data_IF_923403806263
#
_entry.id   IF_923403806263
#
_cell.length_a   1.000
_cell.length_b   1.000
_cell.length_c   1.000
_cell.angle_alpha   90.00
_cell.angle_beta   90.00
_cell.angle_gamma   90.00
#
_symmetry.space_group_name_H-M   'P 1'
#
loop_
_entity.id
_entity.type
_entity.pdbx_description
1 polymer ?
#
# COMPACT_ATOMS: atom_id res chain seq x y z
N UNK A 1 -3.22 -1.06 -67.40
CA UNK A 1 -4.46 -0.13 -67.25
C UNK A 1 -3.79 1.04 -67.10
N UNK A 2 -4.32 1.92 -68.64
CA UNK A 2 -4.03 3.58 -68.55
C UNK A 2 -5.18 3.88 -67.17
N UNK A 3 -4.78 5.69 -66.53
CA UNK A 3 -3.59 7.13 -67.01
C UNK A 3 -4.61 7.50 -66.08
N UNK A 4 -3.12 8.76 -65.38
CA UNK A 4 -2.68 9.82 -65.57
C UNK A 4 -3.78 10.52 -64.33
N UNK A 5 -3.65 11.49 -63.57
CA UNK A 5 -2.58 12.35 -63.51
C UNK A 5 -3.19 13.69 -62.87
N UNK A 6 -2.60 14.26 -61.47
CA UNK A 6 -2.65 15.31 -60.98
C UNK A 6 -2.55 15.94 -59.94
N UNK A 7 -1.23 16.86 -59.94
CA UNK A 7 -0.71 17.59 -59.05
C UNK A 7 -1.06 19.02 -58.74
N UNK A 8 -1.45 19.30 -57.76
CA UNK A 8 -1.50 21.00 -57.39
C UNK A 8 -1.30 21.23 -56.14
N UNK A 9 -0.45 22.26 -56.75
CA UNK A 9 0.45 23.29 -55.81
C UNK A 9 -0.09 24.10 -54.94
N UNK A 10 0.03 24.84 -53.81
CA UNK A 10 -0.23 26.46 -53.67
C UNK A 10 -1.15 26.95 -52.37
N UNK A 11 -0.57 27.30 -51.07
CA UNK A 11 -0.18 28.85 -51.47
C UNK A 11 0.35 29.16 -50.09
N UNK A 12 0.90 29.82 -49.90
CA UNK A 12 1.55 30.66 -48.36
C UNK A 12 0.48 31.94 -48.13
N UNK A 13 0.52 31.46 -46.83
CA UNK A 13 -0.26 32.69 -45.95
C UNK A 13 0.66 33.12 -44.91
N UNK A 14 1.78 34.00 -44.49
CA UNK A 14 2.18 34.71 -43.82
C UNK A 14 1.56 35.89 -43.02
N UNK A 15 0.38 35.67 -41.67
CA UNK A 15 -0.29 36.75 -41.29
C UNK A 15 1.09 36.96 -39.83
N UNK A 16 1.54 38.48 -39.64
CA UNK A 16 2.49 38.96 -38.68
C UNK A 16 0.95 39.89 -37.39
N UNK A 17 1.61 39.58 -36.62
CA UNK A 17 0.76 40.75 -35.63
C UNK A 17 1.57 40.44 -34.58
N UNK A 18 2.19 42.17 -33.93
CA UNK A 18 3.10 41.78 -32.77
C UNK A 18 2.47 42.00 -31.35
N UNK A 19 2.99 41.93 -30.63
CA UNK A 19 2.62 42.13 -28.70
C UNK A 19 3.13 41.87 -27.68
N UNK A 20 4.62 42.73 -28.03
CA UNK A 20 5.56 42.44 -26.55
C UNK A 20 4.38 43.42 -25.37
N UNK A 21 3.84 43.43 -24.56
CA UNK A 21 3.62 43.76 -23.24
C UNK A 21 4.23 43.35 -22.03
N UNK A 22 5.20 44.36 -21.55
CA UNK A 22 6.15 44.07 -20.44
C UNK A 22 5.48 44.38 -19.18
N UNK A 23 4.97 43.41 -18.52
CA UNK A 23 3.81 43.34 -17.16
C UNK A 23 4.69 44.24 -16.01
N UNK A 24 4.83 45.34 -15.78
CA UNK A 24 5.51 46.07 -14.56
C UNK A 24 5.58 45.14 -12.94
N UNK A 25 6.47 45.10 -12.44
CA UNK A 25 6.56 44.66 -11.02
C UNK A 25 5.99 45.56 -10.18
N UNK A 26 4.78 45.12 -9.57
CA UNK A 26 4.40 45.46 -8.54
C UNK A 26 5.22 45.54 -6.85
N UNK A 27 5.75 46.07 -6.49
CA UNK A 27 6.85 46.20 -5.38
C UNK A 27 5.49 46.07 -4.38
N UNK A 28 5.74 44.83 -3.59
CA UNK A 28 5.56 45.26 -2.23
C UNK A 28 5.99 45.24 -0.82
N UNK A 29 5.43 46.39 -0.13
CA UNK A 29 6.16 47.19 0.91
C UNK A 29 5.85 46.36 2.11
N UNK A 30 6.97 45.21 2.23
CA UNK A 30 7.24 44.77 3.51
C UNK A 30 7.17 45.72 4.72
N UNK A 31 6.18 45.23 5.78
CA UNK A 31 5.73 45.88 7.29
C UNK A 31 6.56 45.25 7.88
N UNK A 32 7.95 45.53 8.64
CA UNK A 32 8.28 44.61 9.62
C UNK A 32 7.67 44.79 11.07
N UNK A 33 8.18 43.97 11.51
CA UNK A 33 7.53 43.67 13.14
C UNK A 33 8.08 44.32 13.93
N UNK A 34 7.55 45.44 14.51
CA UNK A 34 8.36 45.98 15.78
C UNK A 34 8.17 45.02 16.97
N UNK A 35 9.64 44.81 17.72
CA UNK A 35 9.83 43.59 19.01
C UNK A 35 9.47 44.71 20.30
N UNK A 36 8.72 44.65 20.79
CA UNK A 36 8.26 45.16 22.08
C UNK A 36 9.40 44.25 23.03
N UNK A 37 10.17 45.20 23.47
CA UNK A 37 11.02 44.59 24.54
C UNK A 37 10.16 44.48 25.89
N UNK A 38 9.97 42.76 26.79
CA UNK A 38 9.57 43.10 28.40
C UNK A 38 10.37 42.44 29.51
N UNK A 39 11.15 44.02 29.80
CA UNK A 39 11.95 43.81 31.10
C UNK A 39 10.86 43.05 32.41
N UNK A 40 11.40 42.03 32.77
CA UNK A 40 10.79 41.31 34.29
C UNK A 40 12.28 41.88 35.50
N UNK A 41 11.38 42.32 36.42
CA UNK A 41 12.44 42.30 37.42
C UNK A 41 12.84 41.54 38.30
N UNK A 42 14.27 41.61 38.99
CA UNK A 42 14.80 40.32 39.50
C UNK A 42 14.01 40.22 40.86
N UNK A 43 14.19 39.01 41.25
CA UNK A 43 13.27 38.25 41.66
C UNK A 43 14.25 38.10 43.32
N UNK A 44 14.19 37.77 44.72
CA UNK A 44 15.42 38.07 45.41
C UNK A 44 15.18 36.49 45.45
N UNK A 45 16.08 36.11 45.77
CA UNK A 45 16.73 34.69 46.14
C UNK A 45 16.15 34.34 47.72
N UNK A 46 15.17 33.37 48.56
CA UNK A 46 15.31 32.83 49.56
C UNK A 46 15.67 31.62 49.39
N UNK A 47 16.52 30.77 50.02
CA UNK A 47 16.54 29.23 50.21
C UNK A 47 15.13 28.70 50.91
N UNK A 48 15.53 27.13 50.26
CA UNK A 48 13.38 26.60 50.12
C UNK A 48 14.12 25.94 51.76
N UNK A 49 13.30 24.90 52.37
CA UNK A 49 13.33 24.24 53.62
C UNK A 49 13.81 23.02 52.66
N UNK A 50 14.80 21.95 53.36
CA UNK A 50 15.11 20.99 53.39
C UNK A 50 14.20 19.85 54.20
N UNK A 51 13.37 19.50 52.47
CA UNK A 51 12.56 18.07 52.83
C UNK A 51 13.39 16.83 53.05
N UNK A 52 13.35 16.07 54.35
CA UNK A 52 13.73 14.72 54.16
C UNK A 52 13.32 13.66 53.42
N UNK A 53 13.46 13.26 52.09
CA UNK A 53 12.46 12.11 51.44
C UNK A 53 13.44 10.89 51.75
N UNK A 54 12.68 10.14 52.57
CA UNK A 54 13.04 8.66 52.87
C UNK A 54 12.66 7.63 51.23
N UNK A 55 13.89 7.67 51.22
CA UNK A 55 13.64 6.37 49.98
C UNK A 55 13.22 5.58 50.08
N UNK A 56 12.21 4.81 49.49
CA UNK A 56 11.49 4.22 48.82
C UNK A 56 11.99 2.84 48.05
N UNK A 57 12.40 1.54 47.73
CA UNK A 57 13.54 0.51 47.24
C UNK A 57 12.51 1.24 46.20
N UNK A 58 13.30 1.60 45.28
CA UNK A 58 13.45 1.53 43.30
C UNK A 58 12.78 0.06 43.08
N UNK A 59 12.11 -0.19 42.38
CA UNK A 59 11.69 -1.95 41.71
C UNK A 59 12.45 -1.06 40.52
N UNK A 60 13.61 -1.29 39.67
CA UNK A 60 14.16 -0.80 39.04
C UNK A 60 13.34 -2.40 37.66
N UNK A 61 12.24 -1.55 37.47
CA UNK A 61 11.77 -2.48 36.63
C UNK A 61 12.32 -2.53 34.75
N UNK A 62 13.42 -3.73 34.55
CA UNK A 62 14.06 -3.72 33.21
C UNK A 62 12.93 -3.16 32.23
N UNK A 63 12.90 -2.17 31.46
CA UNK A 63 12.06 -1.94 29.99
C UNK A 63 12.71 -3.12 29.67
N UNK A 64 12.44 -4.52 29.09
CA UNK A 64 13.08 -5.26 28.45
C UNK A 64 12.01 -5.34 27.09
N UNK A 65 13.54 -4.36 26.15
CA UNK A 65 12.59 -3.84 25.14
C UNK A 65 12.11 -4.97 23.78
N UNK A 66 11.10 -5.12 23.93
CA UNK A 66 10.25 -5.71 23.20
C UNK A 66 10.99 -5.71 21.56
N UNK A 67 11.86 -6.97 21.54
CA UNK A 67 12.28 -6.94 20.26
C UNK A 67 11.40 -7.72 19.33
N UNK A 68 11.01 -6.93 18.27
CA UNK A 68 10.27 -7.79 17.24
C UNK A 68 10.91 -9.11 16.88
N UNK A 69 9.70 -9.84 17.02
CA UNK A 69 9.83 -10.91 16.57
C UNK A 69 11.12 -11.34 15.34
N UNK A 70 11.85 -11.96 15.37
CA UNK A 70 12.66 -12.41 13.64
C UNK A 70 11.82 -12.70 12.84
N UNK A 71 11.75 -12.32 11.93
CA UNK A 71 11.37 -12.52 10.84
C UNK A 71 11.54 -13.81 9.98
N UNK A 72 11.42 -14.79 10.34
CA UNK A 72 11.73 -16.46 9.50
C UNK A 72 12.64 -16.00 8.28
N UNK A 73 14.06 -15.43 8.21
CA UNK A 73 14.14 -15.68 6.89
C UNK A 73 14.95 -16.80 6.30
N UNK A 74 13.99 -17.09 5.07
CA UNK A 74 13.52 -17.90 4.37
C UNK A 74 13.15 -19.13 4.20
N UNK A 75 12.14 -18.51 4.95
CA UNK A 75 10.71 -19.11 4.75
C UNK A 75 9.64 -18.48 4.24
N UNK A 76 9.17 -19.34 2.78
CA UNK A 76 8.03 -18.94 1.57
C UNK A 76 7.07 -19.44 1.71
N UNK A 77 6.13 -18.70 0.92
CA UNK A 77 4.66 -19.27 0.84
C UNK A 77 4.44 -19.12 -0.81
N UNK A 78 3.59 -19.41 -1.49
CA UNK A 78 2.91 -19.48 -2.76
C UNK A 78 1.83 -18.25 -2.58
N UNK A 79 2.28 -17.33 -3.30
CA UNK A 79 0.95 -16.07 -3.52
C UNK A 79 1.09 -15.36 -4.83
N UNK A 80 -0.39 -14.54 -4.80
CA UNK A 80 -0.63 -14.52 -6.26
C UNK A 80 -1.24 -14.82 -7.15
N UNK A 81 -1.57 -16.58 -7.11
CA UNK A 81 -2.35 -17.44 -7.62
C UNK A 81 -3.84 -17.71 -7.36
N UNK A 82 -4.79 -17.32 -7.75
CA UNK A 82 -6.04 -17.83 -7.38
C UNK A 82 -6.26 -19.31 -7.64
N UNK A 83 -7.27 -19.71 -7.07
CA UNK A 83 -8.07 -20.93 -7.06
C UNK A 83 -8.06 -21.63 -8.83
N UNK A 84 -7.36 -22.70 -8.71
CA UNK A 84 -7.10 -23.52 -10.01
C UNK A 84 -5.96 -23.25 -10.90
N UNK A 85 -5.01 -22.34 -10.71
CA UNK A 85 -3.43 -21.96 -10.60
C UNK A 85 -2.67 -22.68 -9.91
N UNK A 86 -1.58 -22.81 -10.37
CA UNK A 86 -0.05 -23.50 -9.37
C UNK A 86 1.14 -23.08 -10.24
N UNK A 87 2.01 -23.32 -9.49
CA UNK A 87 3.43 -22.70 -9.55
C UNK A 87 4.03 -23.84 -9.53
N UNK A 88 4.98 -23.83 -10.85
CA UNK A 88 5.80 -25.14 -11.51
C UNK A 88 7.26 -24.83 -10.50
N UNK A 89 7.91 -25.96 -10.01
CA UNK A 89 9.02 -26.00 -9.24
C UNK A 89 9.88 -26.84 -10.52
N UNK A 90 11.04 -25.67 -10.94
CA UNK A 90 12.07 -26.12 -11.82
C UNK A 90 13.05 -26.77 -11.48
N UNK A 91 14.16 -27.75 -12.46
CA UNK A 91 15.41 -28.21 -12.24
C UNK A 91 16.22 -26.89 -12.24
N UNK A 92 15.78 -25.96 -13.18
CA UNK A 92 17.05 -24.92 -12.96
C UNK A 92 16.28 -23.18 -13.06
N UNK A 93 16.64 -21.87 -13.29
CA UNK A 93 16.24 -21.21 -13.16
C UNK A 93 15.73 -20.57 -14.90
N UNK A 94 14.44 -20.49 -14.71
CA UNK A 94 13.91 -19.74 -16.53
C UNK A 94 12.84 -20.80 -16.69
N UNK A 95 12.19 -19.78 -17.59
CA UNK A 95 10.44 -20.71 -18.10
C UNK A 95 11.05 -22.20 -18.95
N UNK A 96 12.11 -22.36 -19.59
CA UNK A 96 12.55 -23.56 -20.15
C UNK A 96 13.18 -24.74 -19.68
N UNK A 97 13.27 -24.74 -18.30
CA UNK A 97 13.68 -25.47 -17.46
C UNK A 97 12.53 -26.89 -17.61
N UNK A 98 13.22 -28.00 -17.28
CA UNK A 98 12.26 -28.94 -16.73
C UNK A 98 11.21 -28.84 -15.65
N UNK A 99 10.01 -29.18 -15.46
CA UNK A 99 9.60 -28.94 -13.81
C UNK A 99 9.49 -30.16 -13.77
N UNK A 100 9.70 -30.20 -12.02
CA UNK A 100 10.12 -30.86 -11.49
C UNK A 100 8.74 -31.63 -10.63
N UNK A 101 8.11 -30.29 -10.02
CA UNK A 101 6.67 -30.35 -9.15
C UNK A 101 5.92 -29.15 -9.51
N UNK A 102 4.79 -29.19 -8.99
CA UNK A 102 3.53 -28.32 -9.68
C UNK A 102 3.38 -27.84 -8.04
N UNK A 103 3.38 -26.58 -7.28
CA UNK A 103 2.67 -26.26 -6.25
C UNK A 103 1.43 -25.91 -5.98
N UNK A 104 0.86 -25.98 -5.22
CA UNK A 104 -0.55 -25.74 -4.81
C UNK A 104 -0.89 -23.56 -4.31
N UNK A 105 -1.45 -23.31 -4.99
CA UNK A 105 -1.57 -21.48 -4.50
C UNK A 105 -1.56 -21.15 -3.70
N UNK A 106 -1.69 -21.92 -2.19
CA UNK A 106 -1.46 -21.74 -1.44
C UNK A 106 -0.72 -22.31 -0.18
N UNK A 107 0.31 -23.60 -1.07
CA UNK A 107 1.55 -23.71 -0.56
C UNK A 107 2.66 -23.19 0.30
N UNK A 108 2.77 -23.63 1.47
CA UNK A 108 3.55 -22.67 2.82
C UNK A 108 4.78 -23.48 3.20
N UNK A 109 5.63 -22.91 3.93
CA UNK A 109 6.83 -23.58 4.55
C UNK A 109 7.96 -24.07 3.43
N UNK A 110 7.71 -23.55 2.70
CA UNK A 110 8.80 -23.24 1.98
C UNK A 110 10.31 -23.08 1.85
N UNK A 111 11.31 -23.76 1.80
CA UNK A 111 12.70 -23.41 2.61
C UNK A 111 13.32 -22.64 1.54
N UNK A 112 13.95 -21.77 1.39
CA UNK A 112 14.82 -21.00 0.67
C UNK A 112 16.12 -21.58 1.01
N UNK A 113 16.86 -21.95 -0.01
CA UNK A 113 18.06 -22.29 -0.27
C UNK A 113 19.40 -21.39 0.32
N UNK A 114 18.67 -20.06 -0.28
CA UNK A 114 19.77 -18.93 -0.25
C UNK A 114 20.30 -18.64 -1.83
N UNK A 115 19.66 -19.67 -2.89
CA UNK A 115 20.06 -19.87 -4.08
C UNK A 115 19.18 -18.86 -4.64
N UNK A 116 19.81 -17.86 -5.72
CA UNK A 116 19.39 -16.66 -6.37
C UNK A 116 19.88 -16.55 -7.88
N UNK A 117 19.04 -16.55 -8.90
CA UNK A 117 19.59 -16.62 -10.31
C UNK A 117 18.44 -15.21 -11.14
N UNK A 118 19.09 -14.90 -11.82
CA UNK A 118 18.51 -13.92 -12.79
C UNK A 118 18.68 -14.84 -14.08
N UNK A 119 17.30 -14.91 -14.70
CA UNK A 119 17.18 -16.06 -16.08
C UNK A 119 15.96 -15.66 -16.83
N UNK A 120 15.79 -15.19 -17.90
CA UNK A 120 14.69 -14.66 -19.06
C UNK A 120 14.06 -13.34 -18.56
N UNK A 121 14.72 -12.39 -17.46
CA UNK A 121 14.73 -11.02 -17.33
C UNK A 121 13.45 -11.29 -15.69
N UNK A 122 13.53 -12.32 -15.47
CA UNK A 122 12.92 -12.91 -13.72
C UNK A 122 13.92 -13.05 -13.10
N UNK A 123 13.95 -12.79 -11.95
CA UNK A 123 14.12 -13.50 -10.74
C UNK A 123 13.73 -14.26 -9.82
N UNK A 124 15.04 -15.47 -9.98
CA UNK A 124 14.75 -16.92 -9.67
C UNK A 124 15.20 -17.39 -8.41
N UNK A 125 14.28 -17.68 -7.59
CA UNK A 125 14.98 -18.25 -5.83
C UNK A 125 14.62 -19.49 -5.90
N UNK A 126 15.53 -20.24 -5.42
CA UNK A 126 15.79 -21.77 -5.12
C UNK A 126 15.60 -22.56 -3.46
N UNK A 127 13.93 -23.03 -3.74
CA UNK A 127 13.54 -23.40 -2.20
C UNK A 127 13.94 -24.88 -2.35
N UNK A 128 13.67 -25.32 -1.16
CA UNK A 128 13.46 -26.89 -0.78
C UNK A 128 11.98 -26.86 -0.32
N UNK A 129 11.31 -28.42 -0.74
CA UNK A 129 9.81 -28.46 -0.36
C UNK A 129 10.08 -29.31 0.61
N UNK A 130 11.10 -30.42 0.46
CA UNK A 130 11.02 -31.16 1.81
C UNK A 130 12.36 -32.06 1.75
N UNK A 131 12.85 -32.78 2.13
CA UNK A 131 14.33 -33.29 2.34
C UNK A 131 15.28 -33.56 0.86
N UNK A 132 14.01 -33.98 0.05
CA UNK A 132 14.19 -34.96 -1.42
C UNK A 132 14.39 -34.09 -2.34
N UNK A 133 13.18 -33.25 -2.16
CA UNK A 133 13.07 -32.26 -3.81
C UNK A 133 13.21 -30.85 -3.10
N UNK A 134 14.04 -30.21 -4.00
CA UNK A 134 14.31 -28.93 -4.07
C UNK A 134 14.48 -28.21 -5.65
N UNK A 135 14.36 -27.45 -5.53
CA UNK A 135 14.45 -26.63 -7.09
C UNK A 135 14.19 -25.17 -6.95
N UNK A 136 13.60 -24.71 -8.46
CA UNK A 136 13.66 -23.21 -8.49
C UNK A 136 12.58 -22.78 -9.44
N UNK A 137 11.93 -21.56 -8.13
CA UNK A 137 10.66 -20.85 -8.79
C UNK A 137 10.77 -19.37 -8.95
N UNK A 138 9.72 -18.85 -9.59
CA UNK A 138 10.05 -17.69 -10.11
C UNK A 138 9.44 -16.82 -8.35
N UNK A 139 10.40 -15.62 -7.80
CA UNK A 139 10.27 -14.97 -7.27
C UNK A 139 9.41 -13.73 -7.03
N UNK A 140 8.13 -13.75 -8.15
CA UNK A 140 6.99 -13.24 -8.66
C UNK A 140 5.87 -13.86 -8.19
N UNK A 141 5.71 -15.38 -7.64
CA UNK A 141 4.90 -15.84 -7.19
C UNK A 141 4.87 -16.73 -5.79
N UNK A 142 5.85 -15.83 -5.22
CA UNK A 142 6.25 -16.44 -3.79
C UNK A 142 6.41 -14.96 -2.78
N UNK A 143 6.09 -15.12 -1.95
CA UNK A 143 6.09 -14.48 -0.82
C UNK A 143 6.80 -14.61 0.57
N UNK A 144 7.69 -13.91 1.59
CA UNK A 144 7.75 -14.37 2.65
C UNK A 144 6.90 -14.70 3.65
N UNK A 145 6.97 -15.90 4.58
CA UNK A 145 5.80 -16.46 5.23
C UNK A 145 6.04 -15.80 6.59
N UNK A 146 5.60 -14.98 6.96
CA UNK A 146 5.51 -14.21 8.31
C UNK A 146 4.49 -14.72 9.28
N UNK A 147 4.99 -15.28 10.84
CA UNK A 147 3.60 -15.71 11.41
C UNK A 147 2.82 -14.37 11.87
N UNK A 148 1.73 -14.59 12.00
CA UNK A 148 0.55 -13.53 12.40
C UNK A 148 1.02 -13.40 13.69
N UNK A 149 1.51 -13.57 14.88
CA UNK A 149 1.97 -12.57 16.16
C UNK A 149 2.85 -11.76 16.10
N UNK A 150 3.75 -12.72 15.30
CA UNK A 150 5.23 -11.91 14.96
C UNK A 150 4.90 -10.75 14.05
N UNK A 151 3.71 -10.54 13.03
CA UNK A 151 3.45 -9.48 12.03
C UNK A 151 2.49 -8.90 13.08
N UNK A 152 1.66 -8.86 13.91
CA UNK A 152 0.71 -8.08 14.56
C UNK A 152 1.28 -7.25 15.34
N UNK A 153 2.63 -8.10 16.40
CA UNK A 153 3.51 -7.01 17.23
C UNK A 153 4.47 -5.94 16.10
N UNK A 154 4.80 -6.34 14.64
CA UNK A 154 6.36 -5.60 14.17
C UNK A 154 5.66 -3.92 14.27
N UNK A 155 6.24 -3.11 15.33
CA UNK A 155 6.40 -1.68 14.68
C UNK A 155 6.58 -1.22 13.74
N UNK A 156 7.22 -1.89 12.76
CA UNK A 156 7.41 -1.37 11.64
C UNK A 156 6.64 -1.65 10.27
N UNK A 157 5.50 -2.27 10.70
CA UNK A 157 3.74 -2.82 9.92
C UNK A 157 3.48 -1.26 10.50
N UNK A 158 3.42 -0.97 12.12
CA UNK A 158 2.45 0.42 12.36
C UNK A 158 3.07 1.38 11.63
N UNK A 159 4.06 1.62 11.73
CA UNK A 159 5.31 2.73 10.69
C UNK A 159 5.21 2.90 9.59
N UNK A 160 4.55 1.84 9.02
CA UNK A 160 3.97 1.58 7.35
C UNK A 160 2.70 2.25 7.29
N UNK A 161 1.79 1.74 8.03
CA UNK A 161 0.36 2.32 8.08
C UNK A 161 0.23 4.00 8.55
N UNK A 162 0.67 4.26 9.56
CA UNK A 162 1.05 5.72 9.71
C UNK A 162 1.74 6.53 8.77
N UNK A 163 2.82 5.90 8.22
CA UNK A 163 3.17 6.51 6.57
C UNK A 163 2.00 6.61 5.71
N UNK A 164 1.32 5.76 5.66
CA UNK A 164 -0.18 5.42 4.41
C UNK A 164 -0.97 6.38 4.75
N UNK A 165 -1.86 7.02 6.52
CA UNK A 165 -1.87 7.39 6.70
C UNK A 165 -1.69 9.33 5.94
N UNK A 166 -0.38 9.03 6.41
CA UNK A 166 0.24 10.31 6.11
C UNK A 166 0.03 10.92 4.81
N UNK A 167 0.28 9.82 3.44
CA UNK A 167 0.28 9.90 1.94
C UNK A 167 -0.86 9.92 1.58
N UNK A 168 -1.93 9.47 2.33
CA UNK A 168 -3.25 9.65 1.36
C UNK A 168 -4.10 11.52 2.24
N UNK A 169 -3.61 11.42 3.64
CA UNK A 169 -4.29 12.83 3.77
C UNK A 169 -3.78 13.97 3.07
N UNK A 170 -2.36 13.77 2.99
CA UNK A 170 -1.53 14.44 2.25
C UNK A 170 -1.49 14.51 0.60
N UNK A 171 -2.25 14.09 -0.05
CA UNK A 171 -2.38 13.00 -1.56
C UNK A 171 -0.48 13.12 -1.70
N UNK A 172 0.31 12.53 -0.97
CA UNK A 172 1.83 12.46 -1.33
C UNK A 172 2.53 11.38 -2.17
N UNK A 173 2.01 11.44 -2.88
CA UNK A 173 2.12 10.10 -4.17
C UNK A 173 4.06 9.54 -3.94
N UNK A 174 4.71 10.45 -3.65
CA UNK A 174 6.00 10.33 -3.57
C UNK A 174 6.10 9.49 -1.84
N UNK A 175 5.14 9.83 -1.08
CA UNK A 175 5.78 9.21 0.04
C UNK A 175 4.49 7.72 -0.39
N UNK A 176 3.65 7.58 -1.05
CA UNK A 176 2.89 6.59 -1.03
C UNK A 176 3.80 5.46 -1.67
N UNK A 177 4.54 5.81 -3.27
CA UNK A 177 5.80 5.47 -4.01
C UNK A 177 6.41 4.70 -3.00
N UNK A 178 6.83 5.10 -1.67
CA UNK A 178 8.20 4.17 -1.00
C UNK A 178 7.45 3.21 -0.26
N UNK A 179 6.20 3.53 0.00
CA UNK A 179 5.56 2.06 0.84
C UNK A 179 5.48 0.95 0.22
N UNK A 180 4.85 1.17 -1.28
CA UNK A 180 4.51 -0.21 -1.91
C UNK A 180 6.01 -0.72 -2.53
N UNK A 181 5.13 -2.37 -2.41
CA UNK A 181 5.98 -3.66 -2.72
C UNK A 181 6.92 -3.31 -3.67
N UNK A 182 8.11 -2.64 -3.30
CA UNK A 182 9.11 -2.96 -4.67
C UNK A 182 9.25 -4.32 -5.55
N UNK A 183 9.05 -5.44 -5.48
CA UNK A 183 8.84 -6.41 -5.86
C UNK A 183 7.43 -6.99 -6.78
N UNK A 184 6.01 -6.26 -5.62
CA UNK A 184 4.97 -7.33 -6.94
C UNK A 184 4.21 -5.47 -7.01
N UNK A 185 4.61 -4.67 -6.54
CA UNK A 185 3.81 -3.20 -6.68
C UNK A 185 2.84 -3.32 -5.84
N UNK A 186 1.98 -2.20 -6.00
CA UNK A 186 0.41 -1.90 -5.02
C UNK A 186 -0.81 -2.11 -6.29
N UNK A 187 -1.49 -3.85 -6.09
CA UNK A 187 -2.63 -3.54 -6.40
C UNK A 187 -4.09 -2.92 -5.88
N UNK A 188 -4.88 -2.60 -6.53
CA UNK A 188 -6.30 -1.74 -5.20
C UNK A 188 -7.47 -2.78 -5.82
N UNK A 189 -8.35 -2.93 -5.42
CA UNK A 189 -9.27 -3.77 -5.87
C UNK A 189 -10.57 -2.65 -4.95
N UNK A 190 -11.36 -2.10 -6.10
CA UNK A 190 -12.38 -1.59 -5.40
C UNK A 190 -13.58 -1.98 -5.24
N UNK A 191 -13.71 -3.07 -4.88
CA UNK A 191 -14.55 -4.07 -4.45
C UNK A 191 -13.52 -5.69 -4.36
N UNK A 192 -13.93 -6.37 -3.45
CA UNK A 192 -13.36 -7.59 -3.18
C UNK A 192 -13.62 -8.37 -4.35
N UNK A 193 -14.52 -9.03 -5.26
CA UNK A 193 -15.14 -9.45 -6.80
C UNK A 193 -15.14 -8.74 -7.62
N UNK A 194 -14.57 -7.39 -7.35
CA UNK A 194 -14.42 -6.42 -8.71
C UNK A 194 -12.91 -6.74 -9.69
N UNK A 195 -12.84 -6.98 -10.83
CA UNK A 195 -10.91 -6.83 -11.34
C UNK A 195 -10.18 -6.20 -10.15
N UNK A 196 -9.11 -6.35 -10.48
CA UNK A 196 -8.15 -5.58 -9.72
C UNK A 196 -7.00 -4.98 -10.71
N UNK A 197 -6.65 -3.63 -9.74
CA UNK A 197 -5.68 -3.00 -11.24
C UNK A 197 -4.25 -2.65 -10.07
N UNK A 198 -3.10 -3.30 -10.97
CA UNK A 198 -1.80 -3.55 -10.12
C UNK A 198 -0.99 -2.27 -10.68
N UNK A 199 0.07 -1.54 -9.55
CA UNK A 199 0.23 -0.02 -10.34
C UNK A 199 1.41 -0.30 -9.58
N UNK A 200 2.51 -1.15 -10.72
CA UNK A 200 4.62 -1.51 -10.22
C UNK A 200 5.12 -0.38 -10.85
N UNK A 201 4.64 1.14 -11.21
CA UNK A 201 5.63 1.98 -11.81
C UNK A 201 5.71 2.83 -10.86
N UNK A 202 6.79 2.69 -9.73
CA UNK A 202 6.62 3.76 -9.20
C UNK A 202 6.26 5.78 -9.81
N UNK A 203 6.52 5.82 -11.05
CA UNK A 203 6.40 6.95 -11.47
C UNK A 203 4.88 7.37 -11.59
N UNK A 204 4.08 6.18 -12.07
CA UNK A 204 2.55 6.08 -11.91
C UNK A 204 2.08 6.58 -10.47
N UNK A 205 2.89 6.15 -9.33
CA UNK A 205 2.01 5.92 -8.06
C UNK A 205 2.37 7.23 -7.76
N UNK A 206 3.31 7.97 -8.08
CA UNK A 206 4.06 9.18 -7.56
C UNK A 206 2.77 10.56 -8.00
N UNK A 207 2.11 10.34 -9.13
CA UNK A 207 1.30 10.95 -9.71
C UNK A 207 0.25 10.76 -9.55
N UNK A 208 -0.31 9.55 -8.79
CA UNK A 208 -1.68 8.67 -8.78
C UNK A 208 -3.00 9.44 -8.33
N UNK A 209 -2.68 10.49 -7.65
CA UNK A 209 -3.70 11.41 -6.61
C UNK A 209 -4.16 12.40 -7.60
N UNK A 210 -3.25 12.67 -8.62
CA UNK A 210 -3.66 13.97 -9.84
C UNK A 210 -3.74 13.40 -10.93
N UNK A 211 -3.50 12.01 -11.22
CA UNK A 211 -3.25 11.18 -12.71
C UNK A 211 -4.95 11.14 -13.16
N UNK A 212 -5.31 11.71 -14.46
CA UNK A 212 -6.68 11.52 -15.14
C UNK A 212 -6.67 10.32 -16.23
N UNK A 213 -6.20 9.14 -15.62
CA UNK A 213 -5.78 8.14 -16.29
C UNK A 213 -7.02 6.99 -15.98
N UNK A 214 -7.65 6.36 -16.56
CA UNK A 214 -9.05 5.78 -16.76
C UNK A 214 -8.51 4.57 -16.17
N UNK A 215 -8.94 3.68 -15.32
CA UNK A 215 -9.12 2.45 -15.43
C UNK A 215 -10.55 1.89 -15.27
N UNK A 216 -10.87 0.60 -15.96
CA UNK A 216 -11.78 -0.53 -15.44
C UNK A 216 -12.35 -0.51 -13.69
N UNK A 217 -12.64 -0.20 -13.01
CA UNK A 217 -12.47 -1.07 -12.25
C UNK A 217 -14.07 -2.01 -11.80
N UNK A 218 -14.12 -2.59 -12.72
CA UNK A 218 -15.28 -3.34 -12.94
C UNK A 218 -16.60 -2.36 -12.73
N UNK A 219 -17.53 -3.46 -11.85
CA UNK A 219 -19.44 -2.95 -11.89
C UNK A 219 -19.41 -2.76 -10.80
N UNK A 220 -20.36 -1.49 -10.72
CA UNK A 220 -21.10 -1.05 -9.40
C UNK A 220 -22.33 -2.34 -8.95
N UNK A 221 -22.18 -2.17 -7.20
CA UNK A 221 -23.17 -3.83 -6.79
C UNK A 221 -24.48 -2.97 -7.16
N UNK A 222 -25.50 -3.85 -7.04
CA UNK A 222 -26.58 -3.89 -7.40
C UNK A 222 -27.48 -3.14 -8.81
N UNK A 223 -26.66 -2.31 -9.80
CA UNK A 223 -27.03 -2.02 -11.06
C UNK A 223 -26.40 -2.07 -11.79
N UNK A 224 -24.98 -2.88 -11.48
CA UNK A 224 -24.18 -3.52 -12.88
C UNK A 224 -23.48 -2.43 -14.02
N UNK A 225 -23.53 -0.94 -13.73
CA UNK A 225 -23.31 0.05 -14.33
C UNK A 225 -21.35 -0.39 -14.19
N UNK A 226 -20.43 0.11 -15.23
CA UNK A 226 -19.49 -0.20 -14.99
C UNK A 226 -19.06 1.21 -14.45
N UNK A 227 -17.71 0.81 -13.28
CA UNK A 227 -17.14 1.92 -12.75
C UNK A 227 -15.90 1.84 -13.98
N UNK A 228 -15.94 3.07 -14.44
CA UNK A 228 -14.59 3.73 -15.33
C UNK A 228 -14.11 5.12 -14.76
N UNK A 229 -13.56 5.12 -14.59
CA UNK A 229 -12.65 6.63 -14.29
C UNK A 229 -11.33 6.10 -13.84
N UNK A 230 -10.27 7.71 -13.44
CA UNK A 230 -9.49 7.49 -12.75
C UNK A 230 -9.27 6.87 -10.97
N UNK A 231 -7.98 6.31 -10.73
CA UNK A 231 -8.05 6.44 -9.24
C UNK A 231 -8.46 8.01 -8.19
N UNK A 232 -8.04 9.00 -8.94
CA UNK A 232 -8.68 10.35 -8.39
C UNK A 232 -10.10 10.27 -8.10
N UNK A 233 -10.86 9.71 -9.09
CA UNK A 233 -12.13 10.01 -9.20
C UNK A 233 -12.99 8.94 -8.48
N UNK A 234 -12.40 7.64 -8.60
CA UNK A 234 -13.41 6.44 -7.88
C UNK A 234 -12.90 5.30 -6.94
N UNK A 235 -11.77 5.83 -6.52
CA UNK A 235 -10.95 5.08 -5.75
C UNK A 235 -10.51 6.25 -4.24
N UNK A 236 -9.38 6.75 -4.71
CA UNK A 236 -9.28 8.48 -3.74
C UNK A 236 -10.46 8.88 -2.53
N UNK A 237 -11.89 8.99 -3.55
CA UNK A 237 -12.79 9.59 -2.17
C UNK A 237 -13.02 8.65 -1.46
N UNK A 238 -12.93 7.19 -1.77
CA UNK A 238 -13.48 6.09 -0.67
C UNK A 238 -12.65 5.74 0.50
N UNK A 239 -10.91 5.55 0.10
CA UNK A 239 -10.00 5.96 0.95
C UNK A 239 -10.12 6.89 1.92
N UNK A 240 -10.13 8.21 1.29
CA UNK A 240 -10.14 9.73 1.99
C UNK A 240 -11.60 9.22 3.12
N UNK A 241 -12.55 9.09 2.58
CA UNK A 241 -13.99 8.48 3.67
C UNK A 241 -13.57 8.01 4.81
N UNK A 242 -12.26 7.13 4.95
CA UNK A 242 -11.57 6.39 6.11
C UNK A 242 -10.76 7.25 7.14
N UNK A 243 -9.58 7.89 5.51
CA UNK A 243 -8.32 7.77 5.90
C UNK A 243 -8.68 9.60 6.82
N UNK A 244 -9.65 10.29 6.64
CA UNK A 244 -9.91 11.46 6.93
C UNK A 244 -10.78 11.57 8.23
N UNK A 245 -11.42 10.38 8.51
CA UNK A 245 -12.11 10.07 9.62
C UNK A 245 -11.41 9.58 11.03
N UNK A 246 -12.28 8.91 11.58
CA UNK A 246 -11.61 8.21 13.19
C UNK A 246 -11.93 7.04 12.62
N UNK A 247 -10.95 6.37 12.84
CA UNK A 247 -11.26 4.55 12.06
C UNK A 247 -9.91 3.48 12.85
N UNK A 248 -10.63 2.30 13.21
CA UNK A 248 -9.93 1.33 13.63
C UNK A 248 -8.95 0.67 12.88
N UNK A 249 -7.80 -0.07 13.43
CA UNK A 249 -7.04 -0.85 13.16
C UNK A 249 -7.40 -2.64 13.24
N UNK A 250 -7.64 -3.45 12.68
CA UNK A 250 -7.65 -4.67 13.28
C UNK A 250 -6.29 -5.95 12.53
N UNK A 251 -5.46 -6.12 13.49
CA UNK A 251 -4.89 -7.27 12.43
C UNK A 251 -5.70 -8.97 12.09
N UNK A 252 -5.48 -8.67 10.86
CA UNK A 252 -5.77 -10.59 10.80
C UNK A 252 -7.08 -10.70 11.14
N UNK A 253 -7.93 -9.44 11.15
CA UNK A 253 -9.71 -9.62 12.09
C UNK A 253 -10.55 -8.99 10.75
N UNK A 254 -11.52 -9.67 9.38
CA UNK A 254 -11.97 -9.12 9.12
C UNK A 254 -13.59 -9.86 9.07
N UNK A 255 -14.21 -9.19 9.81
CA UNK A 255 -15.52 -9.77 10.39
C UNK A 255 -16.44 -8.87 11.17
N UNK A 256 -17.50 -8.97 11.12
CA UNK A 256 -18.76 -8.34 11.04
C UNK A 256 -18.82 -8.01 12.51
N UNK A 257 -19.37 -6.64 12.38
CA UNK A 257 -19.16 -6.09 13.89
C UNK A 257 -17.75 -6.02 14.98
N UNK A 258 -16.67 -6.09 14.71
CA UNK A 258 -15.22 -6.11 14.75
C UNK A 258 -14.89 -5.08 13.88
N UNK A 259 -14.33 -5.20 12.36
CA UNK A 259 -13.29 -4.86 11.34
C UNK A 259 -14.85 -4.71 9.96
N UNK A 260 -15.42 -5.05 9.92
CA UNK A 260 -17.02 -4.29 8.94
C UNK A 260 -18.47 -4.05 9.50
N UNK A 261 -19.61 -3.69 8.84
CA UNK A 261 -20.47 -3.43 9.01
C UNK A 261 -21.36 -4.92 8.75
N UNK A 262 -22.97 -4.64 8.84
CA UNK A 262 -23.26 -5.95 8.31
C UNK A 262 -23.70 -5.85 6.61
N UNK A 263 -23.23 -6.64 5.95
CA UNK A 263 -23.11 -6.87 5.07
C UNK A 263 -23.76 -8.54 4.47
N UNK A 264 -24.34 -8.38 3.36
CA UNK A 264 -24.72 -9.72 2.41
C UNK A 264 -23.68 -10.24 1.62
N UNK A 265 -22.25 -9.36 1.28
CA UNK A 265 -21.22 -10.40 1.09
C UNK A 265 -20.49 -10.76 1.69
N UNK A 266 -19.50 -11.38 0.94
CA UNK A 266 -18.25 -11.93 1.32
C UNK A 266 -17.20 -11.15 1.99
N UNK A 267 -16.81 -11.44 3.21
CA UNK A 267 -15.78 -11.27 4.18
C UNK A 267 -14.48 -11.69 4.20
N UNK A 268 -14.08 -11.95 2.83
CA UNK A 268 -12.27 -12.38 3.13
C UNK A 268 -11.56 -11.53 1.76
N UNK A 269 -10.36 -11.88 2.36
CA UNK A 269 -9.10 -11.46 1.21
C UNK A 269 -8.82 -11.97 -0.02
N UNK A 270 -8.80 -11.42 -1.17
CA UNK A 270 -8.74 -11.82 -2.55
C UNK A 270 -8.24 -13.39 -2.41
N UNK A 271 -8.33 -14.41 -2.99
CA UNK A 271 -7.75 -15.58 -3.06
C UNK A 271 -6.08 -15.67 -3.47
N UNK A 272 -6.01 -14.61 -4.25
CA UNK A 272 -4.22 -14.66 -4.38
C UNK A 272 -3.22 -14.09 -2.97
N UNK A 273 -4.38 -13.62 -2.22
CA UNK A 273 -3.75 -12.77 -0.97
C UNK A 273 -3.79 -14.07 0.37
N UNK A 274 -4.21 -15.03 0.09
CA UNK A 274 -4.28 -15.97 1.17
C UNK A 274 -3.51 -15.89 1.99
N UNK A 275 -1.95 -16.15 1.69
CA UNK A 275 -0.79 -16.26 2.49
C UNK A 275 0.02 -15.04 3.31
N UNK A 276 -0.67 -13.50 2.86
CA UNK A 276 -0.55 -12.77 3.75
C UNK A 276 -1.07 -12.08 4.82
N UNK A 277 -0.28 -11.59 5.70
CA UNK A 277 -0.75 -10.78 6.57
C UNK A 277 -1.70 -9.54 6.40
N UNK A 278 -2.32 -8.87 7.03
CA UNK A 278 -3.25 -7.40 6.28
C UNK A 278 -3.67 -6.88 7.72
N UNK A 279 -3.73 -5.44 7.69
CA UNK A 279 -4.82 -4.57 9.09
C UNK A 279 -6.02 -4.25 7.80
N UNK A 280 -7.26 -4.70 8.58
CA UNK A 280 -8.80 -3.85 8.33
C UNK A 280 -8.52 -2.54 9.03
N UNK A 281 -8.66 -1.78 7.92
CA UNK A 281 -9.05 0.19 8.31
C UNK A 281 -10.75 0.01 8.46
N UNK A 282 -11.04 0.00 9.61
CA UNK A 282 -12.46 0.13 9.42
C UNK A 282 -13.14 1.55 10.30
N UNK A 283 -13.91 2.17 9.61
CA UNK A 283 -14.37 3.39 9.81
C UNK A 283 -16.10 3.15 10.46
N UNK A 284 -16.29 3.09 11.50
CA UNK A 284 -17.37 3.03 11.67
C UNK A 284 -18.92 4.26 11.39
N UNK A 285 -20.12 3.55 11.04
CA UNK A 285 -20.78 4.62 10.34
C UNK A 285 -21.00 5.90 11.27
N UNK A 286 -21.54 6.99 10.45
CA UNK A 286 -21.09 8.17 11.16
C UNK A 286 -22.64 8.12 12.32
N UNK A 287 -23.58 7.80 11.90
CA UNK A 287 -24.96 7.68 13.01
C UNK A 287 -25.49 6.18 12.99
N UNK A 288 -26.34 5.99 14.03
CA UNK A 288 -26.93 4.75 13.38
C UNK A 288 -28.33 4.94 12.78
N UNK A 289 -28.58 6.39 12.63
CA UNK A 289 -29.73 6.17 10.74
C UNK A 289 -28.54 6.11 9.80
N UNK A 290 -27.41 5.76 9.58
CA UNK A 290 -26.37 5.52 8.07
C UNK A 290 -26.06 4.09 8.76
N UNK A 291 -26.56 3.35 9.40
CA UNK A 291 -25.97 1.86 9.63
C UNK A 291 -25.08 0.87 8.52
N UNK A 292 -25.25 1.48 7.63
CA UNK A 292 -24.99 0.44 6.50
C UNK A 292 -23.78 1.46 5.75
N UNK A 293 -23.75 2.73 6.21
CA UNK A 293 -22.45 3.74 5.67
C UNK A 293 -21.60 3.57 6.48
N UNK A 294 -20.97 2.39 6.90
CA UNK A 294 -19.44 1.86 7.37
C UNK A 294 -18.15 1.67 6.11
N UNK A 295 -16.97 1.48 5.93
CA UNK A 295 -15.94 1.48 5.16
C UNK A 295 -15.10 0.77 5.97
N UNK A 296 -14.54 -0.31 5.16
CA UNK A 296 -13.26 -1.23 5.66
C UNK A 296 -12.72 -1.04 4.28
N UNK A 297 -11.29 -0.73 4.49
CA UNK A 297 -9.83 -0.83 3.99
C UNK A 297 -9.22 -1.94 4.54
N UNK A 298 -8.92 -3.53 3.94
CA UNK A 298 -8.07 -4.16 4.06
C UNK A 298 -6.97 -3.58 3.16
N UNK A 299 -5.44 -3.36 4.15
CA UNK A 299 -4.20 -3.11 3.60
C UNK A 299 -3.20 -4.61 4.06
N UNK A 300 -3.06 -5.18 2.60
CA UNK A 300 -2.17 -6.27 2.70
C UNK A 300 -0.78 -6.36 2.28
N UNK A 301 -0.02 -6.66 3.65
CA UNK A 301 1.23 -6.37 4.01
C UNK A 301 2.25 -7.42 3.55
N UNK A 302 3.20 -6.93 2.18
CA UNK A 302 3.99 -7.75 2.62
C UNK A 302 5.55 -7.90 2.68
N UNK A 303 6.13 -8.85 2.89
CA UNK A 303 7.61 -8.87 3.80
C UNK A 303 8.58 -9.16 2.59
N UNK A 304 9.74 -7.77 1.64
CA UNK A 304 10.34 -8.37 1.19
C UNK A 304 11.98 -8.11 1.76
N UNK A 305 12.63 -8.64 1.67
CA UNK A 305 13.99 -8.83 2.24
C UNK A 305 13.82 -8.72 3.85
N UNK A 306 12.64 -9.06 4.39
CA UNK A 306 12.11 -8.62 5.90
C UNK A 306 12.00 -7.45 6.05
N UNK A 307 11.68 -6.76 5.21
CA UNK A 307 11.05 -5.50 5.12
C UNK A 307 9.70 -5.13 4.91
N UNK A 308 8.91 -4.40 5.59
CA UNK A 308 7.52 -5.00 5.37
C UNK A 308 6.84 -3.65 4.52
N UNK A 309 6.29 -3.56 3.04
CA UNK A 309 5.31 -3.32 2.02
C UNK A 309 4.12 -3.25 1.98
N UNK A 310 3.45 -2.25 1.47
CA UNK A 310 2.04 -2.13 0.89
C UNK A 310 1.94 -3.21 -0.53
N UNK A 311 1.28 -3.98 -0.31
CA UNK A 311 0.88 -5.40 -1.71
C UNK A 311 -0.16 -4.94 -2.02
N UNK A 312 -1.47 -4.46 -1.71
CA UNK A 312 -2.54 -4.66 -2.11
C UNK A 312 -3.54 -4.08 -0.69
N UNK A 313 -4.43 -3.03 -1.55
CA UNK A 313 -6.25 -2.33 -0.60
C UNK A 313 -7.51 -3.08 -1.16
N UNK A 314 -7.62 -3.28 -0.20
CA UNK A 314 -8.82 -3.87 -0.78
C UNK A 314 -9.91 -3.30 0.18
N UNK A 315 -11.23 -2.85 -0.65
CA UNK A 315 -12.50 -2.19 -0.28
C UNK A 315 -13.51 -3.07 0.19
N UNK A 316 -14.51 -3.14 1.26
CA UNK A 316 -15.68 -3.58 1.53
C UNK A 316 -16.40 -2.18 2.37
N UNK A 317 -17.40 -2.35 1.78
CA UNK A 317 -18.77 -1.54 2.53
C UNK A 317 -19.86 -2.63 2.27
N UNK A 318 -21.26 -2.41 2.58
CA UNK A 318 -22.72 -2.76 2.53
C UNK A 318 -22.99 -2.85 0.76
N UNK A 319 -23.34 -4.06 1.20
CA UNK A 319 -23.50 -4.71 -0.65
C UNK A 319 -25.00 -5.22 0.12
N UNK A 320 -25.72 -5.07 -1.48
CA UNK A 320 -27.32 -5.73 -1.52
C UNK A 320 -27.26 -7.03 -1.77
#
# INVERSE_FOLDING_TARGET
>A
MRRHFGMVFGLFLLLTVSGCTRSASKEATVLQPTRTQVTIPAAKTQPPPTVTLTSAPTSTATAEAIQPAPVPAGVYAVAFLGEGDALNLRTAPGLSADVILTLEPFARDLLATGGIEEAAGQTWIQIKVNDEITGWVSRQFVTEQVDAAAFCSDQRVEALLTDLDLALENKDGKRLSQLISPLHGLTIWHNWWNPAINFDSPEVVENIFFSTVDYDWGTEDGSGLPILGSFQEKVLPKLLDVFQAEYTRHCNVLETGISAGGTAGMLKVPAEYTNFNYFALFRLPPSAEEELNWRTWVAVIEYVDGVPYLAALVQYYWEI
#
